data_IF_514823052989
#
_entry.id   IF_514823052989
#
_cell.length_a   1.000
_cell.length_b   1.000
_cell.length_c   1.000
_cell.angle_alpha   90.00
_cell.angle_beta   90.00
_cell.angle_gamma   90.00
#
_symmetry.space_group_name_H-M   'P 1'
#
loop_
_entity.id
_entity.type
_entity.pdbx_description
1 polymer ?
#
# COMPACT_ATOMS: atom_id res chain seq x y z
N UNK A 1 -11.12 -19.36 -8.85
CA UNK A 1 -9.50 -18.54 -9.60
C UNK A 1 -9.89 -17.36 -9.96
N UNK A 2 -9.36 -16.13 -9.43
CA UNK A 2 -9.03 -14.92 -9.69
C UNK A 2 -7.79 -14.70 -9.34
N UNK A 3 -6.75 -14.24 -10.00
CA UNK A 3 -6.39 -13.39 -11.54
C UNK A 3 -4.93 -13.43 -11.20
N UNK A 4 -4.19 -14.08 -12.27
CA UNK A 4 -2.88 -13.80 -12.98
C UNK A 4 -2.66 -12.39 -13.00
N UNK A 5 -1.20 -12.26 -12.72
CA UNK A 5 -0.06 -11.14 -13.74
C UNK A 5 -0.02 -9.43 -13.44
N UNK A 6 0.62 -9.52 -12.43
CA UNK A 6 2.24 -8.53 -12.80
C UNK A 6 2.14 -6.84 -13.50
N UNK A 7 2.57 -6.21 -12.92
CA UNK A 7 3.14 -5.13 -13.78
C UNK A 7 2.56 -4.10 -14.16
N UNK A 8 1.09 -3.97 -13.25
CA UNK A 8 0.50 -2.15 -13.66
C UNK A 8 -0.30 -2.13 -11.97
N UNK A 9 0.19 -1.27 -10.89
CA UNK A 9 0.01 -0.79 -9.92
C UNK A 9 -1.84 -0.91 -9.67
N UNK A 10 -2.19 -2.30 -9.78
CA UNK A 10 -3.95 -2.59 -9.55
C UNK A 10 -4.81 -1.30 -9.15
N UNK A 11 -5.63 -0.64 -9.28
CA UNK A 11 -5.92 0.78 -9.22
C UNK A 11 -7.09 0.27 -7.76
N UNK A 12 -7.51 -0.83 -7.64
CA UNK A 12 -7.65 -1.47 -6.55
C UNK A 12 -6.63 -1.39 -4.92
N UNK A 13 -5.71 -1.83 -5.55
CA UNK A 13 -4.41 -1.20 -4.71
C UNK A 13 -4.22 0.28 -4.28
N UNK A 14 -4.54 1.18 -5.10
CA UNK A 14 -4.53 2.11 -4.98
C UNK A 14 -5.78 3.00 -4.23
N UNK A 15 -7.00 2.31 -4.42
CA UNK A 15 -8.08 2.88 -3.75
C UNK A 15 -8.22 2.25 -2.22
N UNK A 16 -7.95 0.80 -2.04
CA UNK A 16 -7.17 0.32 -0.75
C UNK A 16 -6.53 0.84 0.22
N UNK A 17 -5.23 1.50 -0.45
CA UNK A 17 -4.12 2.63 0.15
C UNK A 17 -5.22 4.05 0.22
N UNK A 18 -6.15 4.56 -0.32
CA UNK A 18 -6.46 5.77 -0.19
C UNK A 18 -7.19 5.84 1.30
N UNK A 19 -8.27 4.91 0.98
CA UNK A 19 -9.45 4.58 1.91
C UNK A 19 -8.90 4.07 3.44
N UNK A 20 -7.48 3.19 2.89
CA UNK A 20 -6.78 3.36 4.50
C UNK A 20 -6.38 4.58 5.22
N UNK A 21 -5.70 5.06 3.60
CA UNK A 21 -4.54 6.59 4.09
C UNK A 21 -5.63 7.76 4.67
N UNK A 22 -6.08 7.69 5.91
CA UNK A 22 -6.39 8.84 6.64
C UNK A 22 -5.77 10.00 5.90
N UNK A 23 -6.13 10.83 5.55
CA UNK A 23 -5.67 12.18 4.95
C UNK A 23 -4.52 12.32 4.25
N UNK A 24 -4.23 11.63 3.35
CA UNK A 24 -2.72 11.29 2.53
C UNK A 24 -1.93 10.63 3.12
N UNK A 25 -2.68 9.91 4.84
CA UNK A 25 -1.19 9.68 5.22
C UNK A 25 -1.48 8.15 6.09
N UNK A 26 -0.16 7.32 5.18
CA UNK A 26 -0.67 5.66 5.81
C UNK A 26 0.26 5.52 6.90
N UNK A 27 0.09 4.45 7.72
CA UNK A 27 0.70 3.56 8.55
C UNK A 27 1.67 2.26 8.71
N UNK A 28 2.64 2.53 8.47
CA UNK A 28 3.41 1.35 8.05
C UNK A 28 2.84 0.06 8.74
N UNK A 29 1.74 -0.53 9.17
CA UNK A 29 1.26 -1.95 9.79
C UNK A 29 -0.18 -1.34 8.85
N UNK A 30 -0.48 -0.51 8.55
CA UNK A 30 -1.65 -0.31 7.85
C UNK A 30 -1.20 -0.62 6.14
N UNK A 31 0.12 -0.36 5.83
CA UNK A 31 0.21 -0.56 4.48
C UNK A 31 0.56 -2.07 4.43
N UNK A 32 0.98 -2.77 5.48
CA UNK A 32 1.58 -3.84 5.58
C UNK A 32 -0.32 -5.15 5.27
N UNK A 33 -0.71 -4.40 6.10
CA UNK A 33 -2.48 -5.45 6.83
C UNK A 33 -3.16 -5.15 4.66
N UNK A 34 -2.78 -4.02 4.72
CA UNK A 34 -3.64 -3.66 2.80
C UNK A 34 -3.02 -5.12 1.88
N UNK A 35 -1.27 -4.85 1.84
CA UNK A 35 -0.30 -5.58 1.39
C UNK A 35 -0.99 -7.15 1.75
N UNK A 36 -0.91 -7.52 2.67
CA UNK A 36 -1.50 -9.22 2.90
C UNK A 36 -2.88 -9.21 2.47
N UNK A 37 -3.75 -8.45 3.12
CA UNK A 37 -5.03 -8.70 2.05
C UNK A 37 -5.55 -8.73 1.12
N UNK A 38 -4.55 -7.54 0.67
CA UNK A 38 -4.62 -8.06 -1.39
C UNK A 38 -3.81 -8.89 -1.84
N UNK A 39 -2.80 -9.69 -1.68
CA UNK A 39 -1.75 -10.46 -1.58
C UNK A 39 -0.44 -10.03 -2.19
N UNK A 40 -0.46 -8.79 -2.41
CA UNK A 40 0.80 -8.05 -3.15
C UNK A 40 2.03 -7.38 -2.35
N UNK A 41 2.94 -7.44 -2.82
CA UNK A 41 4.12 -6.93 -2.38
C UNK A 41 4.31 -5.37 -1.52
N UNK A 42 4.98 -5.40 -0.65
CA UNK A 42 5.23 -4.14 -0.01
C UNK A 42 5.67 -3.13 -0.83
N UNK A 43 6.48 -3.99 -1.84
CA UNK A 43 7.14 -2.81 -3.10
C UNK A 43 6.49 -2.56 -3.98
N UNK A 44 5.19 -2.86 -4.18
CA UNK A 44 4.08 -2.30 -4.77
C UNK A 44 3.32 -1.62 -3.88
N UNK A 45 2.94 -1.55 -2.78
CA UNK A 45 2.36 -0.52 -1.95
C UNK A 45 3.13 0.81 -1.80
N UNK A 46 4.51 0.38 -1.81
CA UNK A 46 5.62 1.11 -1.77
C UNK A 46 5.62 2.54 -2.81
N UNK A 47 5.53 1.98 -3.98
CA UNK A 47 5.91 2.17 -4.95
C UNK A 47 4.36 2.57 -5.32
N UNK A 48 2.89 2.23 -5.11
CA UNK A 48 1.96 2.69 -5.24
C UNK A 48 1.47 3.66 -4.36
N UNK A 49 2.01 4.06 -3.08
CA UNK A 49 2.08 5.36 -2.12
C UNK A 49 3.06 6.37 -2.39
N UNK A 50 4.07 6.04 -3.10
CA UNK A 50 4.96 6.88 -3.56
C UNK A 50 4.52 7.49 -5.03
N UNK A 51 3.68 7.28 -5.67
CA UNK A 51 3.19 7.57 -6.75
C UNK A 51 1.96 8.49 -6.70
N UNK A 52 0.81 8.25 -5.68
CA UNK A 52 -0.15 9.17 -4.73
C UNK A 52 0.11 9.58 -3.70
N UNK A 53 1.36 10.17 -3.89
CA UNK A 53 2.01 11.46 -2.96
C UNK A 53 1.28 11.19 -0.93
N UNK A 54 1.45 9.79 -0.91
CA UNK A 54 1.18 9.28 0.34
C UNK A 54 1.88 8.84 1.29
N UNK A 55 1.88 9.72 2.29
CA UNK A 55 3.34 9.83 3.51
C UNK A 55 2.70 8.54 4.20
N UNK A 56 3.74 7.43 4.14
CA UNK A 56 4.25 6.62 5.27
C UNK A 56 5.05 7.17 6.79
N UNK A 57 3.66 7.26 7.68
CA UNK A 57 3.93 7.57 9.02
C UNK A 57 4.38 6.33 10.22
N UNK A 58 4.89 6.47 11.37
CA UNK A 58 4.66 5.65 12.21
C UNK A 58 4.92 4.38 12.00
N UNK A 59 6.25 3.89 11.30
CA UNK A 59 6.97 2.95 10.79
C UNK A 59 7.20 2.55 12.34
N UNK A 60 6.40 1.68 13.13
CA UNK A 60 7.10 1.28 14.51
C UNK A 60 8.03 0.46 14.51
N UNK A 61 8.81 -0.21 13.69
CA UNK A 61 9.63 -0.68 13.70
C UNK A 61 10.81 -0.28 13.59
N UNK A 62 11.43 1.21 13.28
CA UNK A 62 12.57 2.02 13.03
C UNK A 62 12.67 1.73 11.73
N UNK A 63 12.82 0.65 11.05
CA UNK A 63 13.36 0.90 9.03
C UNK A 63 12.62 2.05 8.58
N UNK A 64 13.43 2.90 9.21
CA UNK A 64 13.98 3.92 7.73
C UNK A 64 15.49 3.41 7.10
#
# INVERSE_FOLDING_TARGET
MQNDDKANVDPKVKEAILEAASDGRISCPEARDIAFSLGVDLKVIGDACDELDIKLYGCALGCF
#
